data_IF_799247239208
#
_entry.id   IF_799247239208
#
_cell.length_a   1.000
_cell.length_b   1.000
_cell.length_c   1.000
_cell.angle_alpha   90.00
_cell.angle_beta   90.00
_cell.angle_gamma   90.00
#
_symmetry.space_group_name_H-M   'P 1'
#
loop_
_entity.id
_entity.type
_entity.pdbx_description
1 polymer ?
#
# COMPACT_ATOMS: atom_id res chain seq x y z
N UNK A 1 19.64 -2.78 7.52
CA UNK A 1 20.07 -4.25 8.13
C UNK A 1 18.74 -4.95 7.87
N UNK A 2 18.78 -5.79 7.09
CA UNK A 2 17.57 -6.98 7.69
C UNK A 2 17.15 -7.70 8.39
N UNK A 3 16.10 -7.90 9.45
CA UNK A 3 15.81 -8.59 10.26
C UNK A 3 14.91 -9.46 10.17
N UNK A 4 14.60 -10.72 10.79
CA UNK A 4 13.98 -11.54 10.58
C UNK A 4 12.80 -11.65 11.84
N UNK A 5 11.79 -11.20 11.90
CA UNK A 5 10.80 -11.45 12.76
C UNK A 5 9.70 -12.96 12.83
N UNK A 6 9.33 -13.83 13.71
CA UNK A 6 9.22 -14.45 13.69
C UNK A 6 7.83 -14.22 14.63
N UNK A 7 7.07 -14.10 14.27
CA UNK A 7 5.19 -13.82 14.51
C UNK A 7 4.05 -15.35 14.48
N UNK A 8 3.62 -15.48 16.03
CA UNK A 8 2.42 -16.11 15.65
C UNK A 8 1.29 -15.84 15.11
N UNK A 9 0.40 -16.37 14.51
CA UNK A 9 -0.80 -15.89 13.72
C UNK A 9 -1.80 -16.70 13.99
N UNK A 10 -3.27 -16.60 13.89
CA UNK A 10 -4.36 -17.55 14.09
C UNK A 10 -4.52 -18.23 12.52
N UNK A 11 -4.77 -18.96 12.62
CA UNK A 11 -4.48 -19.51 11.02
C UNK A 11 -5.42 -19.13 9.93
N UNK A 12 -6.94 -18.47 10.35
CA UNK A 12 -8.00 -17.56 9.92
C UNK A 12 -7.61 -16.30 9.47
N UNK A 13 -6.01 -16.02 9.90
CA UNK A 13 -5.45 -14.51 9.28
C UNK A 13 -4.53 -14.86 8.45
N UNK A 14 -3.94 -15.76 9.03
CA UNK A 14 -2.53 -16.56 8.00
C UNK A 14 -3.46 -16.86 6.25
N UNK A 15 -4.47 -17.57 6.69
CA UNK A 15 -5.21 -17.98 5.37
C UNK A 15 -5.14 -16.83 4.44
N UNK A 16 -5.98 -15.82 4.60
CA UNK A 16 -6.58 -14.45 4.41
C UNK A 16 -5.10 -13.65 3.52
N UNK A 17 -4.08 -13.53 4.61
CA UNK A 17 -2.96 -12.59 4.21
C UNK A 17 -2.31 -13.84 2.79
N UNK A 18 -2.41 -14.74 2.59
CA UNK A 18 -1.66 -15.84 1.63
C UNK A 18 -2.83 -15.81 0.54
N UNK A 19 -3.90 -15.56 0.56
CA UNK A 19 -4.93 -15.31 -0.39
C UNK A 19 -5.11 -14.12 -1.10
N UNK A 20 -4.60 -13.03 -0.30
CA UNK A 20 -4.34 -11.50 -0.85
C UNK A 20 -2.56 -11.19 -1.09
N UNK A 21 -1.81 -11.92 -0.66
CA UNK A 21 -0.23 -12.07 -1.69
C UNK A 21 -0.63 -12.56 -2.72
N UNK A 22 -1.34 -13.69 -3.19
CA UNK A 22 -1.23 -14.46 -4.25
C UNK A 22 -2.12 -13.78 -5.22
N UNK A 23 -3.52 -13.04 -5.09
CA UNK A 23 -3.90 -12.19 -6.07
C UNK A 23 -3.10 -10.82 -6.03
N UNK A 24 -2.63 -10.06 -5.37
CA UNK A 24 -1.82 -9.20 -5.57
C UNK A 24 -0.18 -9.31 -5.94
N UNK A 25 0.28 -10.84 -6.49
CA UNK A 25 1.24 -11.31 -6.94
C UNK A 25 2.61 -10.76 -6.02
N UNK A 26 2.31 -10.88 -4.74
CA UNK A 26 3.28 -10.27 -3.58
C UNK A 26 3.82 -11.59 -2.93
N UNK A 27 5.19 -11.57 -2.03
CA UNK A 27 5.05 -12.79 -1.12
C UNK A 27 4.52 -12.20 0.06
N UNK A 28 4.31 -13.08 0.82
CA UNK A 28 3.40 -12.74 1.99
C UNK A 28 4.11 -11.96 3.17
N UNK A 29 5.40 -12.07 2.91
CA UNK A 29 6.14 -11.06 4.10
C UNK A 29 6.05 -9.33 3.48
N UNK A 30 5.87 -9.60 1.92
CA UNK A 30 5.48 -8.18 1.56
C UNK A 30 4.12 -7.65 1.25
N UNK A 31 3.37 -8.30 1.59
CA UNK A 31 2.03 -8.47 2.17
C UNK A 31 1.58 -8.06 3.41
N UNK A 32 2.00 -8.24 4.52
CA UNK A 32 2.35 -8.17 5.92
C UNK A 32 2.94 -6.70 5.63
N UNK A 33 4.43 -6.96 5.18
CA UNK A 33 4.56 -5.28 5.39
C UNK A 33 4.07 -4.13 5.09
N UNK A 34 3.07 -4.25 3.72
CA UNK A 34 2.02 -3.35 3.44
C UNK A 34 1.09 -3.35 4.26
N UNK A 35 0.25 -3.84 4.80
CA UNK A 35 -0.49 -4.27 5.61
C UNK A 35 -0.01 -3.21 6.95
N UNK A 36 0.89 -3.62 7.16
CA UNK A 36 1.49 -2.93 8.50
C UNK A 36 1.51 -1.32 7.92
N UNK A 37 2.54 -0.94 7.16
CA UNK A 37 2.44 0.48 6.24
C UNK A 37 1.18 0.95 6.34
N UNK A 38 0.57 0.41 5.60
CA UNK A 38 -1.13 0.99 5.53
C UNK A 38 -1.37 1.77 7.12
N UNK A 39 -1.39 0.39 8.25
CA UNK A 39 -2.33 0.88 9.36
C UNK A 39 -1.36 1.97 9.89
N UNK A 40 -0.18 2.20 9.60
CA UNK A 40 0.57 3.37 10.31
C UNK A 40 0.40 4.65 9.59
N UNK A 41 0.05 4.60 8.49
CA UNK A 41 -0.06 5.85 7.61
C UNK A 41 -1.52 6.46 8.30
N UNK A 42 -2.11 5.56 8.23
CA UNK A 42 -3.47 5.87 8.51
C UNK A 42 -3.54 6.14 9.60
N UNK A 43 -3.36 5.60 11.04
CA UNK A 43 -2.96 6.33 12.82
C UNK A 43 -2.45 7.12 12.43
N UNK A 44 -1.43 7.73 11.68
CA UNK A 44 -0.76 8.93 11.32
C UNK A 44 -1.53 10.21 11.08
N UNK A 45 -2.60 9.55 10.03
CA UNK A 45 -3.35 10.52 9.05
C UNK A 45 -5.07 9.77 9.34
N UNK A 46 -5.76 9.53 10.31
CA UNK A 46 -7.17 8.80 10.79
C UNK A 46 -8.13 9.64 9.78
N UNK A 47 -7.93 10.92 9.29
CA UNK A 47 -9.12 12.03 8.85
C UNK A 47 -9.31 11.65 6.98
N UNK A 48 -7.88 10.93 6.45
CA UNK A 48 -7.93 10.42 5.33
C UNK A 48 -8.05 8.77 4.91
N UNK A 49 -9.26 8.84 3.62
CA UNK A 49 -9.83 7.38 3.37
C UNK A 49 -8.02 6.42 2.68
N UNK A 50 -8.53 5.38 3.33
CA UNK A 50 -6.83 4.88 2.67
C UNK A 50 -7.06 4.88 1.22
N UNK A 51 -7.56 4.68 0.26
CA UNK A 51 -8.02 4.84 -0.74
C UNK A 51 -7.21 6.01 -1.75
N UNK A 52 -7.06 6.92 -1.05
CA UNK A 52 -7.05 8.51 -1.20
C UNK A 52 -5.24 8.06 -0.83
N UNK A 53 -5.01 7.71 0.49
CA UNK A 53 -3.51 7.08 0.12
C UNK A 53 -2.90 6.34 -0.67
N UNK A 54 -3.64 5.58 -1.10
CA UNK A 54 -3.16 4.48 -2.25
C UNK A 54 -2.99 4.83 -3.51
N UNK A 55 -3.67 6.31 -3.91
CA UNK A 55 -3.92 6.93 -5.09
C UNK A 55 -2.24 7.64 -5.31
N UNK A 56 -2.50 8.27 -4.03
CA UNK A 56 -1.47 9.11 -3.64
C UNK A 56 0.26 8.73 -3.97
N UNK A 57 0.34 7.29 -3.26
CA UNK A 57 1.48 6.40 -3.15
C UNK A 57 2.07 5.48 -4.85
N UNK A 58 0.63 5.47 -5.36
CA UNK A 58 1.04 5.16 -6.78
C UNK A 58 1.24 6.61 -7.70
N UNK A 59 0.74 7.58 -7.88
CA UNK A 59 0.88 9.07 -8.28
C UNK A 59 2.16 8.98 -7.86
N UNK A 60 3.04 8.83 -6.98
CA UNK A 60 4.10 9.64 -6.43
C UNK A 60 5.18 8.44 -7.08
N UNK A 61 5.10 6.65 -7.40
CA UNK A 61 5.98 6.46 -7.92
C UNK A 61 5.85 6.66 -9.11
N UNK A 62 4.11 6.48 -10.28
CA UNK A 62 4.69 7.27 -11.23
C UNK A 62 5.60 8.44 -11.59
N UNK A 63 5.33 9.15 -10.83
CA UNK A 63 6.23 10.72 -11.18
C UNK A 63 7.32 10.11 -11.16
N UNK A 64 8.12 9.46 -9.61
CA UNK A 64 9.18 8.58 -9.59
C UNK A 64 9.63 8.35 -11.07
N UNK A 65 8.64 7.71 -11.51
CA UNK A 65 9.23 6.35 -12.75
C UNK A 65 8.91 7.04 -14.11
N UNK A 66 8.61 8.14 -13.96
CA UNK A 66 9.30 9.32 -15.22
C UNK A 66 7.38 9.22 -15.98
N UNK A 67 6.71 8.35 -15.54
CA UNK A 67 5.11 8.00 -16.26
C UNK A 67 4.48 9.43 -15.73
N UNK A 68 4.41 10.02 -15.06
CA UNK A 68 3.65 10.99 -14.47
C UNK A 68 3.22 12.08 -15.65
N UNK A 69 1.70 12.10 -16.16
CA UNK A 69 1.38 13.60 -16.81
C UNK A 69 1.32 14.58 -15.80
N UNK A 70 1.54 15.70 -16.53
CA UNK A 70 0.92 17.14 -16.01
C UNK A 70 -0.43 17.24 -16.46
N UNK A 71 -1.62 16.84 -15.10
CA UNK A 71 -2.75 17.53 -15.09
C UNK A 71 -2.53 19.43 -15.60
N UNK A 72 -3.40 19.17 -17.38
CA UNK A 72 -3.71 20.23 -17.80
C UNK A 72 -5.25 20.50 -17.05
N UNK A 73 -5.30 22.01 -16.59
CA UNK A 73 -6.37 22.55 -15.77
C UNK A 73 -7.06 23.50 -17.62
N UNK A 74 -8.70 22.63 -17.82
CA UNK A 74 -9.35 23.23 -18.66
C UNK A 74 -10.10 24.95 -18.35
N UNK A 75 -9.68 25.84 -19.35
CA UNK A 75 -10.06 26.93 -19.28
C UNK A 75 -11.59 27.20 -19.71
N UNK A 76 -12.17 27.42 -18.37
CA UNK A 76 -13.08 27.96 -18.57
C UNK A 76 -14.01 29.07 -19.41
N UNK A 77 -14.12 29.05 -20.81
CA UNK A 77 -14.62 29.94 -21.61
C UNK A 77 -16.10 30.52 -21.70
#
# INVERSE_FOLDING_TARGET
>A
MMKVLTIRLPEAIEKKIRIKAQIEHRSISEQIKKYITDAILIEDSPDIPLSFIKEKLEVQAEIEAGVGEEYEFGVIK
#
